data_IF_539051487064
#
_entry.id   IF_539051487064
#
_cell.length_a   1.000
_cell.length_b   1.000
_cell.length_c   1.000
_cell.angle_alpha   90.00
_cell.angle_beta   90.00
_cell.angle_gamma   90.00
#
_symmetry.space_group_name_H-M   'P 1'
#
loop_
_entity.id
_entity.type
_entity.pdbx_description
1 polymer ?
#
# COMPACT_ATOMS: atom_id res chain seq x y z
N UNK A 1 11.13 2.41 -4.72
CA UNK A 1 10.90 2.23 -3.34
C UNK A 1 10.09 3.38 -3.58
N UNK A 2 8.93 3.75 -2.53
CA UNK A 2 8.46 5.22 -2.38
C UNK A 2 9.46 5.55 -1.38
N UNK A 3 9.18 7.07 -1.69
CA UNK A 3 10.23 7.99 -0.54
C UNK A 3 9.58 8.12 0.62
N UNK A 4 9.98 7.71 1.73
CA UNK A 4 9.63 7.66 3.34
C UNK A 4 8.70 8.55 3.34
N UNK A 5 8.00 8.60 4.26
CA UNK A 5 7.04 9.58 4.55
C UNK A 5 8.01 10.49 5.81
N UNK A 6 7.96 12.13 5.81
CA UNK A 6 9.05 12.88 6.49
C UNK A 6 7.96 13.24 7.34
N UNK A 7 8.74 13.21 8.53
CA UNK A 7 8.21 14.30 9.54
C UNK A 7 9.15 14.78 10.48
N UNK A 8 9.09 15.90 10.14
CA UNK A 8 9.97 17.21 10.78
C UNK A 8 9.96 17.12 12.54
N UNK A 9 11.21 17.59 13.20
CA UNK A 9 11.28 17.65 14.42
C UNK A 9 12.11 19.13 14.28
N UNK A 10 10.61 20.20 14.96
CA UNK A 10 11.20 21.71 15.02
C UNK A 10 10.83 22.13 16.33
N UNK A 11 11.21 23.26 16.55
CA UNK A 11 11.38 23.89 18.26
C UNK A 11 10.82 22.96 19.12
N UNK A 12 9.55 22.46 19.40
CA UNK A 12 9.05 22.09 20.19
C UNK A 12 7.59 20.76 19.36
N UNK A 13 7.82 20.67 18.56
CA UNK A 13 6.50 20.12 17.64
C UNK A 13 7.12 19.02 16.65
N UNK A 14 6.46 17.68 16.12
CA UNK A 14 6.85 17.21 15.04
C UNK A 14 5.68 17.75 13.98
N UNK A 15 6.36 17.84 12.37
CA UNK A 15 5.79 18.32 11.55
C UNK A 15 5.58 17.47 10.17
N UNK A 16 4.09 17.12 10.13
CA UNK A 16 3.24 16.71 10.57
C UNK A 16 2.97 16.24 12.04
N UNK A 17 2.25 16.48 12.93
CA UNK A 17 2.42 15.91 14.05
C UNK A 17 1.70 14.33 13.94
N UNK A 18 0.58 14.35 12.93
CA UNK A 18 -0.18 12.78 12.49
C UNK A 18 0.58 12.68 10.94
N UNK A 19 0.58 11.41 10.74
CA UNK A 19 1.18 10.49 9.45
C UNK A 19 0.37 9.69 9.16
N UNK A 20 0.18 9.68 8.06
CA UNK A 20 -1.25 8.44 7.82
C UNK A 20 -0.36 7.49 6.64
N UNK A 21 0.06 6.15 6.91
CA UNK A 21 0.59 5.49 5.95
C UNK A 21 0.54 3.76 5.97
N UNK A 22 0.51 3.42 4.79
CA UNK A 22 0.64 1.87 4.86
C UNK A 22 1.29 0.73 5.53
N UNK A 23 0.66 -0.33 5.99
CA UNK A 23 1.86 -1.77 6.75
C UNK A 23 2.80 -1.44 5.55
N UNK A 24 3.71 -1.80 5.97
CA UNK A 24 5.28 -1.80 5.14
C UNK A 24 6.04 -0.71 5.32
N UNK A 25 5.59 0.75 5.44
CA UNK A 25 5.83 2.13 5.18
C UNK A 25 7.41 2.04 5.84
N UNK A 26 8.07 3.14 5.43
CA UNK A 26 9.12 3.87 6.31
C UNK A 26 9.01 5.40 6.64
N UNK A 27 8.51 5.63 8.05
CA UNK A 27 8.73 7.22 8.37
C UNK A 27 10.04 7.89 8.40
N UNK A 28 10.28 8.58 8.16
CA UNK A 28 11.83 9.24 8.59
C UNK A 28 11.52 10.52 9.68
N UNK A 29 11.93 10.63 10.46
CA UNK A 29 11.97 11.86 11.12
C UNK A 29 12.85 12.60 10.91
N UNK A 30 13.66 14.29 11.18
CA UNK A 30 14.98 14.64 10.71
C UNK A 30 14.69 16.10 11.38
N UNK A 31 15.37 15.95 12.27
CA UNK A 31 15.98 17.52 13.45
C UNK A 31 16.03 18.22 12.51
N UNK A 32 15.35 19.18 12.22
CA UNK A 32 15.55 21.01 11.87
C UNK A 32 15.57 22.14 12.44
N UNK A 33 15.57 21.51 13.64
CA UNK A 33 15.31 22.77 15.16
C UNK A 33 16.99 22.87 15.27
N UNK A 34 17.20 23.96 16.87
CA UNK A 34 18.88 23.54 17.16
C UNK A 34 18.94 23.18 18.39
N UNK A 35 18.05 22.56 18.99
CA UNK A 35 18.49 21.37 20.21
C UNK A 35 18.21 20.25 19.51
N UNK A 36 18.39 19.20 21.05
CA UNK A 36 18.35 18.14 20.57
C UNK A 36 17.01 17.37 20.95
N UNK A 37 16.59 16.68 20.48
CA UNK A 37 15.10 15.85 20.40
C UNK A 37 15.03 14.18 20.62
N UNK A 38 13.80 14.08 21.03
CA UNK A 38 13.73 12.59 20.84
C UNK A 38 12.69 12.12 19.89
N UNK A 39 12.45 10.88 19.14
CA UNK A 39 11.35 10.08 19.11
C UNK A 39 11.42 8.79 19.64
N UNK A 40 10.40 8.85 20.64
CA UNK A 40 10.45 8.04 21.65
C UNK A 40 8.74 7.41 21.92
N UNK A 41 8.62 6.24 21.44
CA UNK A 41 7.63 5.21 22.07
C UNK A 41 8.23 4.13 22.87
N UNK A 42 7.15 3.96 24.28
CA UNK A 42 7.48 3.07 24.81
C UNK A 42 6.29 1.49 24.70
N UNK A 43 5.20 1.89 23.68
CA UNK A 43 4.72 0.86 23.82
C UNK A 43 5.24 0.02 22.13
N UNK A 44 4.79 -1.28 22.17
CA UNK A 44 5.19 -1.97 20.62
C UNK A 44 4.33 -0.82 19.55
N UNK A 45 5.71 -1.05 18.34
CA UNK A 45 6.28 -1.03 18.68
C UNK A 45 7.51 -0.29 19.14
N UNK A 46 8.54 -0.62 19.86
CA UNK A 46 9.28 0.44 20.82
C UNK A 46 10.62 1.00 20.26
N UNK A 47 10.50 2.39 20.41
CA UNK A 47 12.07 2.97 19.82
C UNK A 47 12.34 4.06 20.79
N UNK A 48 13.40 4.25 21.14
CA UNK A 48 13.69 5.57 21.79
C UNK A 48 15.01 6.25 20.75
N UNK A 49 15.10 7.25 20.17
CA UNK A 49 16.03 7.74 19.64
C UNK A 49 16.13 9.47 19.63
N UNK A 50 17.36 9.40 20.11
CA UNK A 50 17.99 11.24 19.87
C UNK A 50 18.32 11.60 18.83
N UNK A 51 18.15 12.80 18.35
CA UNK A 51 18.14 13.11 17.18
C UNK A 51 18.80 14.64 17.78
N UNK A 52 20.56 14.56 17.55
CA UNK A 52 20.44 16.33 17.20
C UNK A 52 20.02 17.15 15.98
N UNK A 53 20.81 18.51 16.15
CA UNK A 53 20.69 19.09 15.02
C UNK A 53 20.78 18.47 13.53
N UNK A 54 20.57 18.55 12.74
CA UNK A 54 20.45 17.51 11.23
C UNK A 54 20.48 16.35 11.25
N UNK A 55 20.20 15.47 12.26
CA UNK A 55 20.34 14.36 12.53
C UNK A 55 19.16 13.47 11.93
N UNK A 56 18.75 12.13 11.93
CA UNK A 56 17.75 11.70 10.74
C UNK A 56 17.54 10.19 11.85
N UNK A 57 15.80 9.83 11.55
CA UNK A 57 16.01 8.56 12.07
C UNK A 57 14.66 7.84 10.82
N UNK A 58 15.08 6.65 10.88
CA UNK A 58 14.17 5.90 10.02
C UNK A 58 12.95 4.59 10.57
N UNK A 59 12.05 4.21 10.88
CA UNK A 59 11.65 2.99 11.24
C UNK A 59 10.79 2.77 9.88
N UNK A 60 10.46 1.38 9.71
CA UNK A 60 9.20 0.78 9.15
C UNK A 60 8.26 0.22 9.91
N UNK A 61 7.07 0.65 10.05
CA UNK A 61 6.24 0.31 10.50
C UNK A 61 5.59 -1.37 9.75
N UNK A 62 5.78 -2.38 10.22
CA UNK A 62 5.66 -3.69 9.59
C UNK A 62 3.95 -4.11 9.86
N UNK A 63 3.43 -3.45 10.77
CA UNK A 63 1.86 -4.04 11.08
C UNK A 63 1.04 -3.00 11.15
N UNK A 64 -0.53 -3.17 11.01
CA UNK A 64 -0.97 -1.83 11.20
C UNK A 64 -1.74 -1.48 12.47
N UNK A 65 -2.03 -0.17 12.68
CA UNK A 65 -2.23 0.20 14.02
C UNK A 65 -3.90 0.27 14.16
N UNK A 66 -4.53 0.38 15.18
CA UNK A 66 -5.90 1.10 14.70
C UNK A 66 -5.91 2.35 14.93
N UNK A 67 -7.22 2.53 15.10
CA UNK A 67 -7.28 4.42 14.88
C UNK A 67 -6.59 5.23 15.63
N UNK A 68 -6.21 4.28 16.81
CA UNK A 68 -5.40 5.46 17.72
C UNK A 68 -3.71 5.46 17.63
N UNK A 69 -3.26 4.47 16.45
CA UNK A 69 -2.16 4.85 15.93
C UNK A 69 -0.70 4.57 16.77
N UNK A 70 0.27 4.45 16.11
CA UNK A 70 1.53 4.72 16.99
C UNK A 70 1.85 5.84 17.64
N UNK A 71 1.40 6.51 18.78
CA UNK A 71 1.64 7.42 19.62
C UNK A 71 2.86 7.21 19.90
N UNK A 72 3.85 8.61 19.86
CA UNK A 72 5.58 8.73 20.06
C UNK A 72 5.20 10.40 20.61
N UNK A 73 6.75 10.41 21.51
CA UNK A 73 7.00 11.79 22.02
C UNK A 73 8.22 12.06 21.78
N UNK A 74 8.58 13.43 22.28
CA UNK A 74 10.32 13.82 22.63
C UNK A 74 9.91 13.66 24.20
N UNK A 75 11.19 12.79 24.75
CA UNK A 75 11.06 12.83 26.54
C UNK A 75 11.75 14.00 27.03
N UNK A 76 12.42 14.57 26.52
CA UNK A 76 13.01 15.66 27.09
C UNK A 76 11.84 17.23 27.52
N UNK A 77 10.94 17.11 27.19
CA UNK A 77 9.80 18.30 27.32
C UNK A 77 8.85 17.18 28.19
N UNK A 78 8.87 17.28 29.57
CA UNK A 78 8.11 16.61 30.47
C UNK A 78 6.74 17.21 30.76
N UNK A 79 6.70 18.69 30.46
CA UNK A 79 5.45 19.21 30.82
C UNK A 79 4.94 20.26 30.15
N UNK A 80 4.96 20.24 28.27
CA UNK A 80 4.48 20.59 27.20
C UNK A 80 3.84 20.03 26.17
N UNK A 81 4.57 18.35 26.38
CA UNK A 81 3.77 17.27 25.30
C UNK A 81 4.79 17.24 23.60
N UNK A 82 5.75 17.38 23.37
CA UNK A 82 5.86 17.44 22.01
C UNK A 82 5.44 16.08 21.98
N UNK A 83 4.14 15.99 20.99
CA UNK A 83 4.18 14.43 20.54
C UNK A 83 3.56 14.26 19.19
N UNK A 84 3.82 13.51 18.43
CA UNK A 84 3.00 12.78 17.33
C UNK A 84 2.41 11.43 17.12
N UNK A 85 2.01 10.84 16.11
CA UNK A 85 1.12 9.61 15.76
C UNK A 85 1.46 9.30 14.38
N UNK A 86 1.96 8.01 14.39
CA UNK A 86 1.06 8.07 13.06
C UNK A 86 -0.02 6.20 12.88
N UNK A 87 -0.66 6.55 12.07
CA UNK A 87 -1.64 6.06 12.01
C UNK A 87 -1.03 4.91 10.56
N UNK A 88 -0.97 3.44 10.87
CA UNK A 88 -0.57 2.53 9.78
C UNK A 88 -2.11 1.79 9.07
N UNK A 89 -2.17 2.05 8.34
CA UNK A 89 -3.16 1.50 7.41
C UNK A 89 -3.02 -0.13 7.40
N UNK A 90 -3.75 -1.11 7.17
CA UNK A 90 -3.78 -2.60 6.76
C UNK A 90 -2.75 -2.33 5.21
N UNK A 91 -1.98 -2.88 5.01
CA UNK A 91 -1.46 -3.06 3.65
C UNK A 91 -2.50 -3.44 2.56
N UNK A 92 -2.68 -2.85 1.73
CA UNK A 92 -4.44 -3.30 0.69
C UNK A 92 -3.65 -4.78 -0.02
N UNK A 93 -4.18 -5.63 0.84
CA UNK A 93 -4.02 -6.99 0.42
C UNK A 93 -4.69 -6.72 -1.76
N UNK A 94 -3.74 -7.58 -2.12
CA UNK A 94 -4.04 -7.49 -3.80
C UNK A 94 -5.63 -8.17 -3.95
N UNK A 95 -6.56 -7.59 -4.56
CA UNK A 95 -7.94 -8.06 -5.56
C UNK A 95 -7.13 -9.95 -5.85
N UNK A 96 -7.77 -10.73 -5.39
CA UNK A 96 -8.09 -12.25 -6.02
C UNK A 96 -8.61 -12.49 -7.03
N UNK A 97 -8.20 -13.10 -8.22
CA UNK A 97 -8.84 -13.30 -9.32
C UNK A 97 -8.10 -14.96 -9.56
N UNK A 98 -9.01 -16.29 -9.28
CA UNK A 98 -8.48 -17.57 -9.73
C UNK A 98 -8.31 -17.84 -11.39
N UNK A 99 -7.31 -18.33 -11.10
CA UNK A 99 -7.70 -18.94 -12.95
C UNK A 99 -8.06 -20.17 -12.61
N UNK A 100 -9.33 -21.28 -12.46
CA UNK A 100 -9.34 -21.86 -12.66
C UNK A 100 -10.04 -22.55 -13.80
N UNK A 101 -9.60 -23.65 -14.39
CA UNK A 101 -10.35 -24.91 -15.45
C UNK A 101 -10.35 -24.05 -16.98
N UNK A 102 -11.48 -23.22 -17.19
CA UNK A 102 -11.52 -22.70 -18.22
C UNK A 102 -12.62 -21.03 -17.59
N UNK A 103 -12.25 -20.68 -16.42
CA UNK A 103 -12.24 -19.10 -15.98
C UNK A 103 -12.03 -18.53 -15.51
N UNK A 104 -11.98 -17.09 -15.31
CA UNK A 104 -11.66 -15.66 -14.05
C UNK A 104 -12.68 -16.29 -12.79
N UNK A 105 -12.47 -16.56 -11.17
CA UNK A 105 -13.20 -16.55 -10.57
C UNK A 105 -12.67 -15.50 -9.92
N UNK A 106 -13.51 -14.64 -8.76
CA UNK A 106 -14.49 -13.81 -9.93
C UNK A 106 -13.98 -13.44 -11.32
N UNK A 107 -15.28 -13.54 -12.51
CA UNK A 107 -14.98 -12.99 -13.67
C UNK A 107 -15.26 -11.17 -13.80
N UNK A 108 -15.72 -10.66 -12.51
CA UNK A 108 -15.76 -9.59 -12.38
C UNK A 108 -15.32 -8.85 -11.07
N UNK A 109 -14.06 -7.68 -10.87
CA UNK A 109 -14.18 -6.98 -10.37
C UNK A 109 -14.03 -5.49 -9.76
N UNK A 110 -14.61 -5.57 -9.05
CA UNK A 110 -14.76 -3.91 -8.57
C UNK A 110 -13.86 -3.06 -7.96
N UNK A 111 -12.68 -2.53 -7.97
CA UNK A 111 -11.62 -1.98 -6.95
C UNK A 111 -11.41 -0.30 -7.05
N UNK A 112 -10.71 0.53 -6.29
CA UNK A 112 -10.60 1.62 -6.45
C UNK A 112 -9.41 1.97 -7.14
N UNK A 113 -8.76 2.88 -7.52
CA UNK A 113 -7.52 3.45 -8.47
C UNK A 113 -6.75 2.81 -7.44
N UNK A 114 -5.34 2.18 -7.63
CA UNK A 114 -4.25 1.99 -6.66
C UNK A 114 -4.29 0.86 -6.02
N UNK A 115 -5.78 0.32 -6.79
CA UNK A 115 -5.53 -1.53 -6.25
C UNK A 115 -5.09 -2.53 -7.10
N UNK A 116 -4.40 -3.71 -6.39
CA UNK A 116 -3.31 -4.54 -6.85
C UNK A 116 -4.74 -5.56 -7.37
N UNK A 117 -4.56 -6.10 -8.34
CA UNK A 117 -5.29 -7.13 -8.65
C UNK A 117 -4.00 -8.42 -8.82
N UNK A 118 -4.25 -9.78 -8.00
CA UNK A 118 -3.63 -10.84 -8.12
C UNK A 118 -4.49 -12.01 -9.01
N UNK A 119 -3.90 -12.16 -10.17
CA UNK A 119 -4.37 -13.61 -11.09
C UNK A 119 -3.74 -15.07 -10.11
N UNK A 120 -3.81 -15.92 -9.87
CA UNK A 120 -3.14 -16.86 -9.57
C UNK A 120 -4.20 -18.61 -10.50
N UNK A 121 -3.17 -18.88 -11.23
CA UNK A 121 -3.60 -20.45 -11.53
C UNK A 121 -3.92 -21.57 -10.50
N UNK A 122 -4.62 -21.98 -9.91
CA UNK A 122 -5.18 -23.32 -9.33
C UNK A 122 -5.67 -24.10 -10.32
N UNK A 123 -5.88 -23.73 -11.49
CA UNK A 123 -6.01 -24.85 -12.63
C UNK A 123 -5.30 -26.17 -12.79
N UNK A 124 -5.18 -27.17 -13.47
CA UNK A 124 -3.86 -27.78 -14.03
C UNK A 124 -3.42 -28.05 -15.70
N UNK A 125 -3.77 -26.50 -16.07
CA UNK A 125 -3.34 -26.41 -17.75
C UNK A 125 -2.79 -24.69 -17.31
N UNK A 126 -1.55 -25.04 -18.53
CA UNK A 126 -1.49 -23.03 -18.35
C UNK A 126 -2.56 -22.52 -19.13
N UNK A 127 -2.72 -21.12 -18.54
CA UNK A 127 -3.36 -19.85 -18.96
C UNK A 127 -2.74 -18.71 -19.12
N UNK A 128 -3.81 -17.58 -19.39
CA UNK A 128 -3.14 -16.44 -19.64
C UNK A 128 -3.54 -15.04 -19.42
N UNK A 129 -3.65 -14.42 -18.91
CA UNK A 129 -3.83 -13.07 -18.27
C UNK A 129 -3.44 -12.20 -19.66
N UNK A 130 -4.47 -12.01 -20.41
CA UNK A 130 -4.12 -10.65 -21.68
C UNK A 130 -5.11 -9.90 -22.02
N UNK A 131 -4.57 -9.00 -22.18
CA UNK A 131 -5.43 -7.12 -22.52
C UNK A 131 -4.42 -6.64 -23.37
N UNK A 132 -5.26 -6.29 -24.66
CA UNK A 132 -4.77 -5.66 -25.52
C UNK A 132 -5.54 -4.15 -25.88
N UNK A 133 -5.35 -3.75 -25.30
CA UNK A 133 -6.04 -2.28 -25.00
C UNK A 133 -5.05 -1.72 -23.71
N UNK A 134 -4.48 -0.20 -23.62
CA UNK A 134 -4.05 0.37 -22.50
C UNK A 134 -4.99 0.29 -21.23
N UNK A 135 -4.72 -0.45 -20.02
CA UNK A 135 -3.05 -0.77 -19.71
C UNK A 135 -3.30 -2.37 -20.48
N UNK A 136 -1.72 -2.40 -21.67
CA UNK A 136 -1.31 -3.95 -21.51
C UNK A 136 -0.38 -4.73 -21.05
N UNK A 137 -1.13 -6.05 -20.82
CA UNK A 137 -0.39 -7.60 -20.62
C UNK A 137 -0.66 -8.27 -20.93
N UNK A 138 0.56 -9.10 -21.19
CA UNK A 138 0.27 -10.69 -21.75
C UNK A 138 0.80 -11.54 -20.93
N UNK A 139 0.51 -12.21 -19.91
CA UNK A 139 1.28 -13.24 -19.14
C UNK A 139 0.64 -14.61 -19.22
N UNK A 140 1.54 -15.35 -19.22
CA UNK A 140 1.32 -16.80 -18.84
C UNK A 140 2.19 -17.51 -17.87
N UNK A 141 0.87 -17.86 -17.02
CA UNK A 141 0.21 -18.42 -15.66
C UNK A 141 0.72 -20.10 -15.87
N UNK A 142 1.60 -20.69 -15.50
CA UNK A 142 1.64 -22.20 -15.15
C UNK A 142 0.75 -22.35 -14.13
N UNK A 143 0.19 -23.63 -13.63
CA UNK A 143 -0.50 -24.62 -12.32
C UNK A 143 0.32 -23.38 -10.97
N UNK A 144 -0.43 -23.02 -10.40
CA UNK A 144 0.43 -22.27 -9.19
C UNK A 144 1.39 -21.21 -9.33
N UNK A 145 1.49 -20.39 -10.49
CA UNK A 145 1.80 -19.15 -10.74
C UNK A 145 0.62 -18.60 -10.59
N UNK A 146 1.47 -16.85 -10.44
CA UNK A 146 0.56 -16.32 -9.77
C UNK A 146 1.26 -14.64 -10.88
N UNK A 147 0.41 -13.66 -11.17
CA UNK A 147 0.13 -12.30 -12.06
C UNK A 147 0.32 -11.22 -11.36
N UNK A 148 0.49 -10.13 -11.03
CA UNK A 148 0.30 -8.81 -10.24
C UNK A 148 -0.26 -7.79 -11.07
N UNK A 149 -0.75 -7.02 -11.20
CA UNK A 149 -1.13 -5.67 -11.67
C UNK A 149 -1.76 -4.71 -10.80
N UNK A 150 -1.09 -3.34 -10.92
CA UNK A 150 -1.68 -2.09 -9.97
C UNK A 150 -2.50 -1.34 -11.14
N UNK A 151 -3.58 -1.29 -10.64
CA UNK A 151 -4.47 -0.36 -12.00
C UNK A 151 -4.45 1.09 -11.93
N UNK A 152 -3.46 1.72 -12.16
CA UNK A 152 -3.38 2.92 -11.85
C UNK A 152 -4.18 4.49 -12.05
N UNK A 153 -5.23 4.26 -12.87
CA UNK A 153 -6.11 4.78 -13.60
C UNK A 153 -7.21 4.16 -13.56
N UNK A 154 -8.48 5.27 -13.10
CA UNK A 154 -9.56 4.89 -13.43
C UNK A 154 -10.19 3.97 -15.24
N UNK A 155 -11.25 3.21 -14.88
CA UNK A 155 -11.84 2.86 -16.10
C UNK A 155 -13.13 3.46 -16.33
N UNK A 156 -13.29 3.50 -17.70
CA UNK A 156 -14.94 3.81 -17.59
C UNK A 156 -16.22 2.84 -17.27
N UNK A 157 -17.28 2.43 -17.65
CA UNK A 157 -18.32 1.45 -17.70
C UNK A 157 -18.33 0.51 -18.12
N UNK A 158 -17.39 0.50 -19.45
CA UNK A 158 -16.54 -1.17 -20.18
C UNK A 158 -15.65 -1.63 -19.19
N UNK A 159 -14.94 -1.03 -18.31
CA UNK A 159 -14.07 -1.57 -17.46
C UNK A 159 -12.80 -1.98 -18.13
N UNK A 160 -11.79 -2.58 -17.62
CA UNK A 160 -10.43 -3.48 -17.99
C UNK A 160 -10.82 -4.50 -18.17
N UNK A 161 -11.35 -5.35 -19.65
CA UNK A 161 -11.90 -6.53 -20.13
C UNK A 161 -10.48 -7.04 -20.85
N UNK A 162 -10.19 -8.32 -20.27
CA UNK A 162 -9.13 -9.48 -20.81
C UNK A 162 -9.42 -10.82 -20.62
N UNK A 163 -8.54 -11.58 -21.14
CA UNK A 163 -9.09 -13.24 -22.07
C UNK A 163 -7.59 -13.93 -21.69
N UNK A 164 -7.96 -15.03 -21.54
CA UNK A 164 -7.08 -15.82 -21.74
C UNK A 164 -7.26 -15.95 -23.50
N UNK A 165 -5.98 -15.82 -24.05
CA UNK A 165 -5.03 -16.18 -25.58
C UNK A 165 -5.36 -17.71 -25.78
N UNK A 166 -5.24 -18.61 -25.22
CA UNK A 166 -5.31 -20.04 -25.61
C UNK A 166 -6.49 -20.82 -25.48
N UNK A 167 -7.76 -20.04 -25.44
CA UNK A 167 -8.79 -20.93 -25.58
C UNK A 167 -10.05 -20.09 -26.54
N UNK A 168 -9.90 -19.97 -28.18
CA UNK A 168 -10.36 -19.17 -29.15
C UNK A 168 -12.01 -19.86 -29.36
N UNK A 169 -12.51 -20.70 -28.68
CA UNK A 169 -13.95 -21.27 -28.98
C UNK A 169 -14.74 -20.44 -28.08
N UNK A 170 -14.82 -20.22 -27.73
CA UNK A 170 -15.52 -19.53 -26.42
C UNK A 170 -15.22 -18.62 -25.08
N UNK A 171 -14.15 -17.88 -25.75
CA UNK A 171 -13.29 -17.73 -24.32
C UNK A 171 -13.49 -17.24 -23.10
N UNK A 172 -12.33 -17.74 -22.56
CA UNK A 172 -12.55 -17.06 -20.63
C UNK A 172 -11.82 -15.92 -20.76
N UNK A 173 -12.93 -14.33 -20.03
CA UNK A 173 -12.85 -13.60 -20.24
C UNK A 173 -13.09 -13.02 -18.90
N UNK A 174 -12.30 -11.68 -18.14
CA UNK A 174 -13.06 -11.06 -17.08
C UNK A 174 -12.52 -9.82 -17.19
N UNK A 175 -13.12 -9.36 -16.09
CA UNK A 175 -13.47 -7.30 -15.98
C UNK A 175 -13.14 -6.83 -15.01
N UNK A 176 -12.17 -5.80 -15.03
CA UNK A 176 -11.75 -4.88 -13.60
C UNK A 176 -12.59 -3.56 -14.00
N UNK A 177 -13.83 -3.33 -13.11
CA UNK A 177 -13.94 -1.70 -13.08
C UNK A 177 -12.96 -1.07 -12.09
N UNK A 178 -12.39 0.15 -12.44
CA UNK A 178 -12.10 0.91 -11.94
C UNK A 178 -12.23 1.96 -11.32
N UNK A 179 -12.73 2.27 -10.27
CA UNK A 179 -13.40 3.24 -9.82
C UNK A 179 -12.57 4.50 -9.56
N UNK A 180 -12.43 5.89 -9.43
CA UNK A 180 -11.65 6.91 -8.78
C UNK A 180 -11.27 6.94 -7.21
N UNK A 181 -10.94 6.98 -6.94
CA UNK A 181 -10.01 6.92 -5.63
C UNK A 181 -11.21 7.52 -4.62
N UNK A 182 -11.52 7.25 -3.81
CA UNK A 182 -12.52 8.08 -3.01
C UNK A 182 -11.45 9.21 -2.26
N UNK A 183 -12.57 10.63 -2.40
CA UNK A 183 -11.80 11.55 -2.42
C UNK A 183 -12.00 11.26 -0.76
N UNK A 184 -10.84 11.38 -0.02
CA UNK A 184 -10.70 11.56 1.44
C UNK A 184 -11.24 13.08 1.60
N UNK A 185 -12.32 12.75 2.65
CA UNK A 185 -13.25 13.71 3.38
C UNK A 185 -12.64 14.55 4.25
#
# INVERSE_FOLDING_TARGET
MADPTLVKVVDFRFEPSEVKVEAGSTVKWVNEGSADHTVTRADEPSFDRVLAPGEEFEFTFANPSDESGFEYRCRFHSGGGMRGKVIVTPEVAPTLIKVVDFLFEPSEVEIEVGTTVKWINEGSADHTVTRTDEPRFDQVLAPGEAFEFTFANPSDESGFEYRCRFHSGGGMRGKVIVKPAALEA
#
